data_IF_882275809533
#
_entry.id   IF_882275809533
#
_cell.length_a   1.000
_cell.length_b   1.000
_cell.length_c   1.000
_cell.angle_alpha   90.00
_cell.angle_beta   90.00
_cell.angle_gamma   90.00
#
_symmetry.space_group_name_H-M   'P 1'
#
loop_
_entity.id
_entity.type
_entity.pdbx_description
1 polymer ?
#
# COMPACT_ATOMS: atom_id res chain seq x y z
N UNK A 1 22.97 -2.57 19.53
CA UNK A 1 23.49 -2.75 18.15
C UNK A 1 21.76 -2.97 17.31
N UNK A 2 21.83 -2.74 16.04
CA UNK A 2 20.42 -3.01 15.28
C UNK A 2 20.22 -4.33 15.72
N UNK A 3 18.93 -4.89 15.51
CA UNK A 3 18.11 -5.61 15.40
C UNK A 3 17.65 -6.15 14.26
N UNK A 4 17.60 -5.64 12.85
CA UNK A 4 17.27 -6.04 11.97
C UNK A 4 17.85 -4.64 11.06
N UNK A 5 17.33 -4.94 9.21
CA UNK A 5 18.00 -3.88 8.33
C UNK A 5 16.36 -3.51 7.46
N UNK A 6 16.05 -2.08 7.54
CA UNK A 6 14.84 -1.86 6.45
C UNK A 6 15.57 -1.04 5.96
N UNK A 7 15.56 -1.24 4.48
CA UNK A 7 15.90 -0.43 3.37
C UNK A 7 14.60 0.34 2.69
N UNK A 8 14.60 1.31 2.35
CA UNK A 8 13.71 2.40 1.69
C UNK A 8 13.85 3.19 0.68
N UNK A 9 13.55 2.51 -0.57
CA UNK A 9 13.47 3.79 -1.78
C UNK A 9 12.44 4.27 -2.18
N UNK A 10 12.87 5.40 -2.41
CA UNK A 10 11.49 6.42 -3.35
C UNK A 10 11.80 5.97 -4.44
N UNK A 11 10.39 6.61 -5.00
CA UNK A 11 10.09 6.41 -6.62
C UNK A 11 10.99 7.72 -7.50
N UNK A 12 9.86 7.72 -8.71
CA UNK A 12 10.44 8.85 -9.51
C UNK A 12 9.81 10.30 -9.75
N UNK A 13 10.50 11.45 -9.56
CA UNK A 13 10.34 12.75 -9.31
C UNK A 13 10.06 12.70 -7.70
N UNK A 14 11.15 11.94 -6.94
CA UNK A 14 10.91 12.37 -5.40
C UNK A 14 12.39 12.31 -4.86
N UNK A 15 12.41 12.76 -3.59
CA UNK A 15 13.39 12.54 -2.91
C UNK A 15 13.66 11.44 -1.93
N UNK A 16 14.39 11.39 -0.82
CA UNK A 16 14.39 10.35 0.05
C UNK A 16 13.62 10.43 1.34
N UNK A 17 13.37 11.93 1.69
CA UNK A 17 13.14 12.58 2.48
C UNK A 17 11.59 12.00 3.07
N UNK A 18 10.31 11.86 2.44
CA UNK A 18 9.25 11.25 2.34
C UNK A 18 9.34 10.02 2.33
N UNK A 19 9.91 8.83 2.63
CA UNK A 19 10.20 7.66 2.53
C UNK A 19 10.78 6.97 3.65
N UNK A 20 11.53 8.27 4.02
CA UNK A 20 12.23 8.06 5.46
C UNK A 20 11.37 8.73 6.31
N UNK A 21 10.76 9.49 6.31
CA UNK A 21 9.32 9.94 7.20
C UNK A 21 8.69 8.62 7.30
N UNK A 22 8.11 7.95 6.62
CA UNK A 22 7.47 7.08 6.88
C UNK A 22 7.87 6.03 7.28
N UNK A 23 8.78 5.46 6.63
CA UNK A 23 9.83 4.51 8.01
C UNK A 23 10.17 4.60 9.27
N UNK A 24 10.40 5.85 9.92
CA UNK A 24 10.41 6.49 10.75
C UNK A 24 9.12 5.98 12.22
N UNK A 25 7.97 6.16 11.26
CA UNK A 25 6.43 5.84 11.30
C UNK A 25 6.11 4.02 11.74
N UNK A 26 7.20 3.22 10.75
CA UNK A 26 6.78 2.37 10.74
C UNK A 26 7.38 1.27 11.16
N UNK A 27 8.94 1.45 11.17
CA UNK A 27 9.71 0.41 10.71
C UNK A 27 9.96 0.15 12.91
N UNK A 28 10.31 -1.09 13.16
CA UNK A 28 10.63 -1.73 14.47
C UNK A 28 11.87 -0.92 15.02
N UNK A 29 11.75 -0.66 16.34
CA UNK A 29 12.45 0.49 17.02
C UNK A 29 13.80 0.05 16.96
N UNK A 30 14.19 -0.83 16.77
CA UNK A 30 15.94 -0.83 16.90
C UNK A 30 16.43 -1.35 15.55
N UNK A 31 15.48 -0.98 14.47
CA UNK A 31 15.62 -1.36 13.05
C UNK A 31 16.86 -0.38 12.27
N UNK A 32 17.95 -0.32 11.80
CA UNK A 32 18.55 0.27 11.36
C UNK A 32 17.90 0.72 9.29
N UNK A 33 17.48 1.98 9.65
CA UNK A 33 17.08 2.70 8.39
C UNK A 33 18.30 3.30 7.56
N UNK A 34 18.04 2.24 6.00
CA UNK A 34 18.38 2.66 5.03
C UNK A 34 17.83 3.40 4.05
N UNK A 35 17.81 4.92 3.69
CA UNK A 35 17.17 5.40 2.87
C UNK A 35 17.72 5.94 1.46
N UNK A 36 18.61 5.38 0.80
CA UNK A 36 19.53 6.29 -0.48
C UNK A 36 18.66 7.62 -0.82
N UNK A 37 19.34 8.62 -1.17
CA UNK A 37 18.40 9.46 -1.83
C UNK A 37 19.38 9.40 -3.57
N UNK A 38 18.37 9.27 -4.52
CA UNK A 38 18.62 8.64 -5.70
C UNK A 38 19.07 10.31 -6.21
N UNK A 39 18.36 11.76 -5.86
CA UNK A 39 18.70 12.51 -6.14
C UNK A 39 17.36 12.84 -7.49
N UNK A 40 17.00 13.88 -7.36
CA UNK A 40 15.71 14.50 -8.02
C UNK A 40 15.70 14.32 -9.50
N UNK A 41 16.52 15.06 -10.03
CA UNK A 41 17.35 15.07 -11.47
C UNK A 41 17.30 13.93 -11.73
N UNK A 42 18.07 13.01 -11.48
CA UNK A 42 18.40 11.80 -11.82
C UNK A 42 17.32 10.42 -11.77
N UNK A 43 16.23 10.34 -11.55
CA UNK A 43 15.00 9.84 -11.24
C UNK A 43 14.66 10.15 -13.07
N UNK A 44 14.74 11.11 -13.37
CA UNK A 44 14.11 10.92 -14.95
C UNK A 44 14.95 10.75 -16.34
N UNK A 45 16.44 10.31 -15.96
CA UNK A 45 17.38 9.80 -16.85
C UNK A 45 16.96 8.18 -17.08
N UNK A 46 17.33 7.41 -16.33
CA UNK A 46 17.55 5.98 -16.99
C UNK A 46 17.40 5.39 -15.30
N UNK A 47 17.15 4.22 -15.31
CA UNK A 47 16.63 3.40 -14.06
C UNK A 47 18.08 2.59 -13.77
N UNK A 48 18.57 2.10 -14.37
CA UNK A 48 19.71 0.94 -14.03
C UNK A 48 21.15 1.67 -13.38
N UNK A 49 21.33 2.82 -13.98
CA UNK A 49 22.41 3.71 -13.45
C UNK A 49 21.91 4.08 -11.63
N UNK A 50 20.37 4.13 -11.27
CA UNK A 50 20.06 4.33 -9.82
C UNK A 50 19.62 2.78 -9.24
N UNK A 51 19.29 1.59 -9.63
CA UNK A 51 19.84 0.58 -9.43
C UNK A 51 21.28 0.31 -8.74
N UNK A 52 22.19 0.57 -9.48
CA UNK A 52 23.95 0.07 -9.42
C UNK A 52 24.00 0.92 -8.47
N UNK A 53 23.43 2.20 -8.26
CA UNK A 53 24.08 2.94 -6.93
C UNK A 53 23.14 2.22 -5.56
N UNK A 54 22.08 2.12 -4.83
CA UNK A 54 21.13 1.25 -4.50
C UNK A 54 21.84 0.04 -4.54
N UNK A 55 22.14 -1.16 -5.19
CA UNK A 55 22.66 -2.49 -4.98
C UNK A 55 24.33 -1.78 -4.31
N UNK A 56 25.12 -1.05 -4.97
CA UNK A 56 26.47 -0.53 -4.02
C UNK A 56 26.50 -0.59 -2.41
N UNK A 57 25.20 0.17 -2.46
CA UNK A 57 24.98 0.79 -0.83
C UNK A 57 24.12 -0.51 0.32
N UNK A 58 23.32 -1.27 -1.05
CA UNK A 58 22.22 -2.85 -0.49
C UNK A 58 23.99 -3.69 -0.06
N UNK A 59 24.50 -3.80 -0.96
CA UNK A 59 25.94 -4.95 -0.92
C UNK A 59 26.93 -4.44 0.48
N UNK A 60 27.20 -3.19 0.51
CA UNK A 60 28.44 -2.63 1.61
C UNK A 60 27.83 -2.70 3.09
N UNK A 61 26.10 -2.39 3.06
CA UNK A 61 25.74 -2.85 4.35
C UNK A 61 25.22 -4.11 4.83
N UNK A 62 25.21 -4.80 3.80
CA UNK A 62 24.50 -6.55 3.95
C UNK A 62 25.58 -7.38 4.75
N UNK A 63 27.39 -7.01 3.94
CA UNK A 63 28.38 -7.34 3.91
C UNK A 63 28.82 -7.01 6.02
N UNK A 64 28.64 -5.55 6.34
CA UNK A 64 28.70 -4.95 7.83
C UNK A 64 27.88 -5.67 8.30
N UNK A 65 26.94 -6.13 7.90
CA UNK A 65 25.52 -6.63 9.04
C UNK A 65 25.00 -8.30 8.28
N UNK A 66 26.09 -9.14 8.37
CA UNK A 66 26.06 -10.58 7.03
C UNK A 66 24.56 -11.42 8.21
N UNK A 67 24.58 -11.47 9.74
CA UNK A 67 23.25 -12.01 10.34
C UNK A 67 21.90 -11.40 10.22
N UNK A 68 21.77 -9.71 9.95
CA UNK A 68 20.87 -9.40 10.65
C UNK A 68 19.83 -9.78 9.58
N UNK A 69 18.63 -10.16 9.99
CA UNK A 69 17.32 -9.75 9.11
C UNK A 69 16.94 -8.44 8.24
N UNK A 70 16.54 -8.82 7.06
CA UNK A 70 16.37 -8.08 5.92
C UNK A 70 14.65 -7.58 6.04
N UNK A 71 14.47 -6.22 5.81
CA UNK A 71 13.08 -5.85 5.16
C UNK A 71 13.42 -4.81 3.93
N UNK A 72 12.38 -4.62 2.83
CA UNK A 72 12.29 -3.42 2.04
C UNK A 72 10.95 -2.76 2.28
N UNK A 73 11.03 -1.79 2.05
CA UNK A 73 9.71 -0.58 1.83
C UNK A 73 10.14 0.05 0.22
N UNK A 74 9.24 -0.07 -0.91
CA UNK A 74 9.70 0.61 -2.05
C UNK A 74 8.45 1.30 -2.54
N UNK A 75 8.45 2.47 -2.46
CA UNK A 75 7.71 3.67 -3.12
C UNK A 75 7.62 3.92 -5.11
N UNK A 76 6.97 3.04 -5.83
CA UNK A 76 6.44 3.47 -6.80
C UNK A 76 7.84 2.57 -7.77
N UNK A 77 8.53 3.08 -8.52
CA UNK A 77 9.34 3.08 -8.84
C UNK A 77 11.22 2.54 -7.64
N UNK A 78 10.83 2.55 -6.68
CA UNK A 78 12.22 2.38 -5.83
C UNK A 78 11.20 0.55 -5.22
N UNK A 79 9.98 0.20 -5.59
CA UNK A 79 10.16 -1.00 -5.63
C UNK A 79 10.49 -1.83 -7.17
N UNK A 80 10.25 -1.28 -8.35
CA UNK A 80 10.84 -1.96 -9.10
C UNK A 80 12.76 -1.44 -9.23
N UNK A 81 13.38 -1.13 -8.46
CA UNK A 81 14.98 -1.11 -8.30
C UNK A 81 14.68 -2.31 -7.26
N UNK A 82 14.34 -2.50 -6.32
CA UNK A 82 14.37 -3.07 -5.28
C UNK A 82 13.82 -4.71 -6.22
N UNK A 83 13.29 -5.28 -6.72
CA UNK A 83 12.72 -5.92 -7.57
C UNK A 83 13.80 -6.33 -8.39
N UNK A 84 14.22 -5.56 -9.11
CA UNK A 84 15.75 -5.66 -9.94
C UNK A 84 16.97 -6.60 -9.06
N UNK A 85 17.18 -5.80 -7.80
CA UNK A 85 18.44 -6.05 -6.96
C UNK A 85 18.24 -7.70 -6.44
N UNK A 86 17.04 -7.73 -6.45
CA UNK A 86 16.71 -8.92 -5.59
C UNK A 86 16.25 -10.58 -5.92
N UNK A 87 16.12 -9.80 -7.72
CA UNK A 87 16.68 -10.86 -8.74
C UNK A 87 17.95 -11.31 -8.91
N UNK A 88 19.03 -9.92 -8.58
CA UNK A 88 20.32 -10.53 -8.91
C UNK A 88 21.07 -11.36 -7.70
N UNK A 89 20.38 -11.07 -6.56
CA UNK A 89 20.92 -11.95 -5.41
C UNK A 89 20.46 -12.25 -4.75
N UNK A 90 19.92 -13.36 -5.30
CA UNK A 90 19.57 -14.92 -4.79
C UNK A 90 19.85 -15.10 -3.50
N UNK A 91 21.45 -14.99 -3.28
CA UNK A 91 21.98 -15.14 -1.99
C UNK A 91 21.53 -14.25 -0.66
N UNK A 92 20.75 -12.98 -1.34
CA UNK A 92 19.98 -12.33 -0.23
C UNK A 92 18.90 -12.64 0.58
N UNK A 93 17.90 -14.07 -0.39
CA UNK A 93 16.59 -13.90 -0.39
C UNK A 93 16.12 -14.80 1.22
N UNK A 94 17.51 -15.19 1.95
CA UNK A 94 17.28 -16.92 3.32
C UNK A 94 16.79 -15.39 4.42
N UNK A 95 17.83 -14.40 4.07
CA UNK A 95 17.66 -13.05 5.14
C UNK A 95 16.06 -12.29 4.62
N UNK A 96 15.72 -12.21 3.77
CA UNK A 96 14.67 -11.33 3.55
C UNK A 96 12.85 -11.95 4.65
N UNK A 97 13.08 -10.43 5.21
CA UNK A 97 11.64 -10.96 6.24
C UNK A 97 10.41 -10.21 5.78
N UNK A 98 10.48 -9.58 4.99
CA UNK A 98 9.35 -8.79 4.18
C UNK A 98 9.66 -7.48 3.18
N UNK A 99 8.95 -7.63 1.96
CA UNK A 99 9.11 -7.19 0.57
C UNK A 99 8.07 -6.18 0.77
N UNK A 100 7.68 -4.65 1.12
CA UNK A 100 6.11 -4.30 0.88
C UNK A 100 6.92 -3.20 -0.14
N UNK A 101 5.72 -2.80 -1.35
CA UNK A 101 5.54 -2.25 -2.26
C UNK A 101 4.68 -1.25 -2.14
N UNK A 102 4.85 -0.31 -2.20
CA UNK A 102 4.10 1.16 -2.24
C UNK A 102 3.55 1.72 -3.72
N UNK A 103 2.16 1.53 -4.54
CA UNK A 103 1.97 2.12 -5.57
C UNK A 103 3.43 1.44 -6.38
N UNK A 104 3.45 0.51 -6.44
CA UNK A 104 4.63 0.14 -7.34
C UNK A 104 4.11 -0.79 -8.65
N UNK A 105 4.12 0.26 -10.11
CA UNK A 105 3.77 -0.48 -11.26
C UNK A 105 4.32 -2.16 -11.49
N UNK A 106 4.54 -2.83 -10.85
CA UNK A 106 5.04 -4.15 -11.47
C UNK A 106 4.64 -4.54 -12.74
N UNK A 107 3.48 -4.45 -13.56
CA UNK A 107 3.40 -4.94 -14.97
C UNK A 107 3.60 -3.81 -15.60
N UNK A 108 4.05 -2.66 -15.27
CA UNK A 108 4.86 -1.64 -16.13
C UNK A 108 4.58 -1.15 -17.12
N UNK A 109 2.66 -1.51 -17.85
CA UNK A 109 2.30 -1.25 -18.82
C UNK A 109 1.88 -0.11 -18.91
N UNK A 110 1.38 0.47 -18.41
CA UNK A 110 1.08 1.92 -17.77
C UNK A 110 1.87 3.32 -17.64
N UNK A 111 2.47 3.33 -17.13
CA UNK A 111 3.87 4.57 -16.43
C UNK A 111 4.02 4.75 -17.40
N UNK A 112 4.67 4.03 -18.68
CA UNK A 112 5.32 5.08 -19.82
C UNK A 112 4.80 5.96 -20.55
N UNK A 113 2.57 6.03 -20.32
CA UNK A 113 1.98 7.07 -20.84
C UNK A 113 2.19 8.54 -19.97
N UNK A 114 2.73 8.45 -18.45
CA UNK A 114 2.58 9.10 -18.31
C UNK A 114 4.07 10.63 -17.40
N UNK A 115 4.97 9.04 -18.00
CA UNK A 115 6.56 9.62 -17.63
C UNK A 115 7.18 10.36 -19.55
N UNK A 116 6.09 9.79 -20.70
CA UNK A 116 6.48 10.24 -21.69
C UNK A 116 5.15 10.68 -22.84
N UNK A 117 4.90 12.05 -22.12
CA UNK A 117 3.77 12.80 -22.54
C UNK A 117 3.93 12.96 -24.02
N UNK A 118 4.76 12.42 -24.77
CA UNK A 118 5.04 13.09 -26.18
C UNK A 118 5.00 11.18 -26.51
N UNK A 119 5.25 10.22 -26.50
CA UNK A 119 5.56 9.03 -26.34
C UNK A 119 6.42 8.82 -27.19
N UNK A 120 7.43 9.16 -27.00
CA UNK A 120 8.96 9.01 -27.62
C UNK A 120 9.20 7.42 -26.93
N UNK A 121 8.76 6.45 -25.99
CA UNK A 121 9.28 5.96 -25.55
C UNK A 121 10.91 5.98 -25.23
N UNK A 122 11.62 7.20 -24.33
CA UNK A 122 12.63 7.10 -24.17
C UNK A 122 12.97 7.32 -22.90
N UNK A 123 14.63 7.05 -22.00
CA UNK A 123 14.82 7.40 -20.65
C UNK A 123 14.00 6.31 -20.18
N UNK A 124 13.62 7.16 -18.77
CA UNK A 124 13.19 6.57 -17.42
C UNK A 124 11.74 5.94 -17.61
N UNK A 125 11.19 6.57 -19.05
CA UNK A 125 9.76 6.06 -19.66
C UNK A 125 9.31 4.86 -19.87
N UNK A 126 10.49 4.27 -20.72
CA UNK A 126 11.16 3.46 -20.91
C UNK A 126 11.43 2.23 -20.42
N UNK A 127 11.96 2.19 -19.26
CA UNK A 127 12.88 1.92 -18.27
C UNK A 127 11.23 1.33 -17.17
N UNK A 128 10.40 1.85 -16.72
CA UNK A 128 9.25 2.26 -16.04
C UNK A 128 8.34 1.07 -16.63
N UNK A 129 8.01 1.43 -18.18
CA UNK A 129 7.22 0.21 -19.03
C UNK A 129 7.28 -0.90 -19.27
N UNK A 130 8.95 -1.50 -18.15
CA UNK A 130 9.28 -2.90 -18.59
C UNK A 130 8.28 -3.92 -17.85
N UNK A 131 7.47 -4.54 -17.79
CA UNK A 131 6.65 -5.58 -17.15
C UNK A 131 7.76 -6.18 -15.90
N UNK A 132 7.79 -6.38 -14.41
CA UNK A 132 8.69 -7.12 -14.04
C UNK A 132 7.62 -8.25 -13.13
N UNK A 133 6.83 -8.69 -13.71
CA UNK A 133 5.59 -9.67 -13.09
C UNK A 133 6.52 -10.70 -13.03
N UNK A 134 7.17 -11.60 -13.51
CA UNK A 134 7.81 -12.43 -13.69
C UNK A 134 8.77 -13.01 -12.20
N UNK A 135 9.64 -11.85 -12.37
CA UNK A 135 10.22 -11.41 -10.97
C UNK A 135 9.58 -11.51 -9.55
N UNK A 136 8.84 -10.41 -9.77
CA UNK A 136 7.97 -10.46 -8.65
C UNK A 136 7.11 -11.36 -8.00
N UNK A 137 6.57 -12.51 -8.82
CA UNK A 137 6.34 -13.96 -8.72
C UNK A 137 7.41 -14.89 -7.89
N UNK A 138 8.79 -14.55 -8.62
CA UNK A 138 9.84 -15.62 -8.19
C UNK A 138 9.80 -15.14 -6.59
N UNK A 139 10.28 -13.52 -6.42
CA UNK A 139 10.27 -13.26 -5.16
C UNK A 139 9.19 -13.09 -4.11
N UNK A 140 8.17 -13.73 -4.61
CA UNK A 140 6.87 -13.85 -3.99
C UNK A 140 6.52 -15.55 -3.38
N UNK A 141 7.11 -15.88 -4.60
CA UNK A 141 7.45 -17.88 -4.00
C UNK A 141 8.92 -17.82 -2.91
N UNK A 142 9.64 -16.83 -2.66
CA UNK A 142 11.03 -17.18 -1.51
C UNK A 142 10.94 -16.10 -0.72
N UNK A 143 9.96 -15.15 -0.44
CA UNK A 143 9.49 -14.36 0.91
C UNK A 143 8.42 -13.53 0.86
N UNK A 144 7.79 -12.98 2.27
CA UNK A 144 6.89 -12.27 2.48
C UNK A 144 6.65 -11.05 1.38
N UNK A 145 6.13 -10.82 0.88
CA UNK A 145 5.81 -9.93 -0.16
C UNK A 145 4.50 -8.99 0.41
N UNK A 146 4.53 -7.53 0.56
CA UNK A 146 2.86 -6.73 0.24
C UNK A 146 2.82 -5.84 -0.48
N UNK A 147 1.84 -6.03 -1.56
CA UNK A 147 1.67 -4.62 -2.12
C UNK A 147 0.16 -4.10 -1.59
N UNK A 148 0.95 -2.42 -1.65
CA UNK A 148 -0.30 -1.54 -0.81
C UNK A 148 -0.58 -0.73 -2.36
N UNK A 149 -1.83 -0.58 -3.07
CA UNK A 149 -1.70 0.21 -3.89
C UNK A 149 -3.08 1.02 -3.09
N UNK A 150 -3.14 2.74 -3.54
CA UNK A 150 -3.96 3.87 -3.78
C UNK A 150 -5.53 3.78 -4.34
N UNK A 151 -6.33 4.00 -4.28
CA UNK A 151 -7.51 4.00 -5.02
C UNK A 151 -8.51 5.22 -4.64
N UNK A 152 -8.58 6.18 -5.64
CA UNK A 152 -9.68 7.37 -5.66
C UNK A 152 -10.64 7.04 -6.32
N UNK A 153 -10.26 5.97 -7.17
CA UNK A 153 -11.75 5.60 -7.83
C UNK A 153 -11.55 4.35 -7.98
N UNK A 154 -12.54 3.15 -8.99
CA UNK A 154 -12.07 2.38 -9.46
C UNK A 154 -10.11 1.75 -10.35
N UNK A 155 -9.71 2.67 -10.68
CA UNK A 155 -9.34 2.81 -11.60
C UNK A 155 -7.64 2.72 -11.18
N UNK A 156 -7.21 3.19 -9.62
CA UNK A 156 -6.39 3.26 -9.17
C UNK A 156 -6.08 4.33 -8.34
N UNK A 157 -4.57 5.11 -7.92
CA UNK A 157 -4.28 5.94 -7.07
C UNK A 157 -4.12 7.66 -8.09
N UNK A 158 -4.90 7.58 -9.81
CA UNK A 158 -4.63 8.53 -10.18
C UNK A 158 -3.15 8.40 -11.28
N UNK A 159 -1.90 8.03 -10.74
CA UNK A 159 -0.73 7.41 -11.29
C UNK A 159 -0.47 5.87 -11.84
N UNK A 160 -1.40 4.89 -10.64
CA UNK A 160 -1.00 3.36 -11.11
C UNK A 160 -2.23 2.84 -11.27
N UNK A 161 -2.45 2.05 -12.06
CA UNK A 161 -3.88 1.63 -12.16
C UNK A 161 -3.85 0.51 -11.27
N UNK A 162 -5.03 -0.37 -10.65
CA UNK A 162 -4.83 -1.24 -9.42
C UNK A 162 -4.43 -2.70 -10.16
N UNK A 163 -4.33 -2.84 -11.12
CA UNK A 163 -4.00 -3.66 -11.90
C UNK A 163 -2.68 -3.50 -12.43
N UNK A 164 -2.37 -2.69 -12.43
CA UNK A 164 -0.42 -2.92 -12.46
C UNK A 164 0.32 -3.08 -11.16
N UNK A 165 -0.40 -3.19 -10.25
CA UNK A 165 0.31 -3.17 -9.09
C UNK A 165 0.70 -4.73 -8.22
N UNK A 166 -0.54 -5.56 -9.07
CA UNK A 166 -1.00 -6.62 -8.29
C UNK A 166 0.04 -8.13 -9.25
N UNK A 167 0.38 -9.07 -8.59
CA UNK A 167 0.80 -10.40 -8.96
C UNK A 167 0.31 -11.68 -8.19
N UNK A 168 1.25 -12.64 -8.74
CA UNK A 168 0.72 -13.74 -7.89
C UNK A 168 1.85 -14.16 -6.78
N UNK A 169 1.07 -14.60 -5.56
CA UNK A 169 1.48 -14.54 -4.14
C UNK A 169 1.64 -13.11 -3.54
N UNK A 170 1.58 -12.74 -3.88
CA UNK A 170 1.85 -11.13 -2.97
C UNK A 170 0.20 -11.34 -1.79
N UNK A 171 0.67 -10.34 -1.16
CA UNK A 171 -0.37 -9.92 -0.17
C UNK A 171 -1.02 -8.45 -0.78
N UNK A 172 -1.85 -8.72 -1.08
CA UNK A 172 -2.57 -7.11 -2.09
C UNK A 172 -3.45 -6.48 -0.74
N UNK A 173 -3.68 -5.34 -0.67
CA UNK A 173 -4.39 -4.56 -0.17
C UNK A 173 -4.30 -3.12 -0.67
N UNK A 174 -5.42 -2.46 -0.93
CA UNK A 174 -6.30 -1.37 -1.56
C UNK A 174 -6.48 -0.34 -0.37
N UNK A 175 -5.67 0.66 -0.58
CA UNK A 175 -6.42 1.79 0.69
C UNK A 175 -6.91 2.67 -0.62
N UNK A 176 -8.39 3.08 0.08
CA UNK A 176 -9.32 4.00 -0.49
C UNK A 176 -9.36 5.37 -0.27
N UNK A 177 -9.27 6.32 -1.12
CA UNK A 177 -9.44 7.93 -0.91
C UNK A 177 -8.11 8.31 -0.82
N UNK A 178 -7.30 7.19 -1.05
CA UNK A 178 -5.64 7.56 -1.13
C UNK A 178 -5.10 7.67 -2.59
N UNK A 179 -4.82 8.77 -3.21
CA UNK A 179 -3.48 8.89 -4.14
C UNK A 179 -1.97 8.42 -4.17
N UNK A 180 -1.52 8.72 -5.26
CA UNK A 180 -0.37 8.12 -5.65
C UNK A 180 0.61 8.71 -4.40
N UNK A 181 0.90 9.66 -4.18
CA UNK A 181 1.95 10.81 -3.37
C UNK A 181 1.64 10.32 -2.01
N UNK A 182 -0.08 10.65 -1.40
CA UNK A 182 -0.91 10.44 -0.40
C UNK A 182 -0.21 9.00 0.14
N UNK A 183 0.03 7.81 -0.05
CA UNK A 183 0.51 6.73 -0.21
C UNK A 183 1.45 6.83 0.92
N UNK A 184 2.60 7.81 0.83
CA UNK A 184 3.52 8.31 2.14
C UNK A 184 3.09 8.68 3.12
N UNK A 185 1.94 9.78 3.13
CA UNK A 185 1.52 9.94 4.32
C UNK A 185 0.28 9.72 5.31
N UNK A 186 -0.44 8.37 4.09
CA UNK A 186 -1.66 7.91 4.76
C UNK A 186 -1.51 6.86 6.50
N UNK A 187 -2.19 7.52 7.34
CA UNK A 187 -1.83 6.62 8.63
C UNK A 187 -2.76 5.31 8.67
N UNK A 188 -3.34 4.83 7.26
CA UNK A 188 -3.80 3.16 7.20
C UNK A 188 -2.71 2.48 6.76
N UNK A 189 -1.85 3.57 5.57
CA UNK A 189 -0.59 2.58 4.83
C UNK A 189 0.37 2.38 5.76
N UNK A 190 0.60 3.33 6.60
CA UNK A 190 1.31 3.43 7.90
C UNK A 190 1.20 1.70 8.94
N UNK A 191 -0.30 1.91 9.04
CA UNK A 191 -0.49 0.87 10.37
C UNK A 191 -0.52 -0.41 9.49
N UNK A 192 -0.56 -0.49 8.25
CA UNK A 192 -0.75 -2.09 7.18
C UNK A 192 0.94 -2.20 7.33
N UNK A 193 1.42 -1.44 6.75
CA UNK A 193 2.97 -1.72 6.62
C UNK A 193 3.58 -1.89 7.76
N UNK A 194 3.55 -1.35 9.20
CA UNK A 194 3.89 -1.74 10.54
C UNK A 194 3.13 -3.61 10.90
N UNK A 195 2.00 -3.42 10.29
CA UNK A 195 1.82 -5.12 11.23
C UNK A 195 2.06 -5.77 9.92
N UNK A 196 2.25 -5.80 9.04
CA UNK A 196 3.34 -6.54 8.25
C UNK A 196 4.75 -6.78 8.69
N UNK A 197 5.26 -5.52 8.78
CA UNK A 197 6.91 -5.73 9.19
C UNK A 197 7.10 -6.55 10.63
N UNK A 198 5.65 -6.52 11.35
CA UNK A 198 5.94 -7.09 12.80
C UNK A 198 5.60 -8.39 12.73
N UNK A 199 5.13 -9.20 11.38
CA UNK A 199 4.67 -10.31 10.90
C UNK A 199 3.63 -11.03 11.86
N UNK A 200 2.81 -10.21 12.15
CA UNK A 200 1.75 -10.18 13.06
C UNK A 200 0.70 -11.50 11.61
N UNK A 201 -0.34 -12.49 12.37
CA UNK A 201 -1.30 -13.02 11.47
C UNK A 201 -2.46 -12.40 11.68
N UNK A 202 -3.42 -11.89 10.73
CA UNK A 202 -4.46 -10.83 10.92
C UNK A 202 -5.32 -12.01 11.33
N UNK A 203 -6.42 -11.95 12.40
CA UNK A 203 -7.32 -12.01 13.37
C UNK A 203 -8.62 -11.93 11.66
N UNK A 204 -9.01 -12.72 11.73
CA UNK A 204 -10.54 -12.85 10.38
C UNK A 204 -11.82 -12.53 11.26
N UNK A 205 -12.42 -11.26 10.60
CA UNK A 205 -13.82 -10.16 10.82
C UNK A 205 -14.55 -11.06 10.41
N UNK A 206 -15.38 -11.68 11.46
CA UNK A 206 -16.84 -11.90 10.97
C UNK A 206 -17.43 -10.72 10.37
N UNK A 207 -17.85 -10.88 9.42
CA UNK A 207 -18.45 -9.77 8.74
C UNK A 207 -19.95 -9.77 8.96
N UNK A 208 -20.48 -10.46 9.46
CA UNK A 208 -22.08 -10.19 9.87
C UNK A 208 -22.42 -9.67 11.06
N UNK A 209 -21.99 -9.74 12.15
CA UNK A 209 -21.92 -8.46 13.01
C UNK A 209 -21.76 -7.23 12.78
N UNK A 210 -20.86 -6.54 11.93
CA UNK A 210 -20.81 -5.78 11.74
C UNK A 210 -21.83 -5.01 10.62
N UNK A 211 -22.09 -5.98 9.58
CA UNK A 211 -23.60 -5.73 8.60
C UNK A 211 -24.96 -5.85 9.60
N UNK A 212 -24.95 -6.39 10.70
CA UNK A 212 -26.33 -6.09 11.68
C UNK A 212 -26.48 -4.84 11.75
N UNK A 213 -25.17 -4.21 12.86
CA UNK A 213 -25.03 -3.25 13.42
C UNK A 213 -25.09 -2.47 12.53
N UNK A 214 -24.72 -1.83 11.14
CA UNK A 214 -25.43 -1.06 10.35
C UNK A 214 -26.01 -1.07 9.43
N UNK A 215 -27.18 -2.50 9.82
CA UNK A 215 -28.53 -2.72 9.23
C UNK A 215 -29.69 -1.85 9.98
N UNK A 216 -28.91 -1.98 11.46
CA UNK A 216 -29.86 -1.68 12.67
C UNK A 216 -29.79 -0.13 12.78
N UNK A 217 -28.96 0.49 11.38
CA UNK A 217 -29.51 2.22 11.67
C UNK A 217 -30.13 2.80 11.37
N UNK A 218 -31.27 3.58 11.62
CA UNK A 218 -32.43 4.11 11.30
C UNK A 218 -32.41 4.62 9.72
N UNK A 219 -33.11 4.46 9.15
CA UNK A 219 -33.36 5.20 7.77
C UNK A 219 -32.46 4.36 6.92
N UNK A 220 -32.05 3.06 7.01
CA UNK A 220 -30.77 2.57 6.47
C UNK A 220 -31.56 1.77 5.55
N UNK A 221 -30.98 1.70 4.48
CA UNK A 221 -31.54 1.63 3.09
C UNK A 221 -30.73 0.63 2.44
N UNK A 222 -31.15 -0.60 1.63
CA UNK A 222 -30.03 -1.19 0.16
C UNK A 222 -29.36 -0.30 -0.51
N UNK A 223 -28.02 0.06 -0.59
CA UNK A 223 -27.44 0.83 -1.55
C UNK A 223 -26.73 -0.38 -2.81
N UNK A 224 -26.35 0.45 -3.89
CA UNK A 224 -25.98 -0.04 -4.87
C UNK A 224 -24.47 -0.30 -4.58
N UNK A 225 -23.96 -1.59 -4.34
CA UNK A 225 -22.57 -2.56 -4.29
C UNK A 225 -21.51 -1.48 -5.50
N UNK A 226 -21.67 -1.11 -6.51
CA UNK A 226 -20.93 -1.04 -6.99
C UNK A 226 -20.15 0.75 -7.14
N UNK A 227 -21.24 1.23 -6.33
CA UNK A 227 -20.12 2.63 -5.83
C UNK A 227 -19.85 2.76 -4.80
N UNK A 228 -19.05 2.07 -4.41
CA UNK A 228 -17.79 1.77 -3.22
C UNK A 228 -16.58 2.48 -3.86
N UNK A 229 -16.43 2.58 -5.02
CA UNK A 229 -15.18 2.97 -5.69
C UNK A 229 -14.99 4.43 -5.73
N UNK A 230 -15.68 5.26 -5.00
CA UNK A 230 -15.61 6.66 -4.91
C UNK A 230 -15.69 7.46 -3.49
N UNK A 231 -15.73 5.77 -2.22
CA UNK A 231 -15.79 6.25 -0.77
C UNK A 231 -14.74 6.74 -0.83
N UNK A 232 -14.25 6.95 0.67
CA UNK A 232 -13.58 7.29 1.70
C UNK A 232 -13.46 5.83 2.49
N UNK A 233 -12.22 5.89 3.09
CA UNK A 233 -11.91 5.16 4.38
C UNK A 233 -12.19 5.37 5.40
N UNK A 234 -12.79 4.47 6.30
CA UNK A 234 -13.12 5.02 7.50
C UNK A 234 -12.11 4.47 8.73
N UNK A 235 -12.75 2.57 8.44
CA UNK A 235 -12.22 1.55 8.59
C UNK A 235 -11.73 0.24 8.50
N UNK A 236 -10.40 0.01 8.74
CA UNK A 236 -9.47 -0.84 7.85
C UNK A 236 -9.51 -1.92 9.57
N UNK A 237 -9.71 -3.01 8.88
CA UNK A 237 -9.29 -4.45 10.03
C UNK A 237 -8.11 -5.02 9.45
N UNK A 238 -7.54 -5.74 10.30
CA UNK A 238 -6.23 -6.50 10.37
C UNK A 238 -6.40 -7.10 9.25
N UNK A 239 -7.42 -8.10 8.94
CA UNK A 239 -7.69 -8.92 7.77
C UNK A 239 -7.89 -8.17 7.10
N UNK A 240 -7.77 -7.08 6.42
CA UNK A 240 -8.40 -6.71 4.93
C UNK A 240 -9.44 -5.91 4.80
N UNK A 241 -10.04 -6.21 5.52
CA UNK A 241 -11.96 -6.22 5.45
C UNK A 241 -11.62 -4.44 5.93
N UNK A 242 -12.05 -3.81 5.17
CA UNK A 242 -13.08 -1.98 4.78
C UNK A 242 -13.93 -1.19 4.83
N UNK A 243 -14.24 -0.59 6.08
CA UNK A 243 -15.94 0.35 6.18
C UNK A 243 -15.60 0.99 5.46
N UNK A 244 -16.33 1.56 4.44
CA UNK A 244 -15.57 2.88 3.83
C UNK A 244 -17.09 3.56 3.63
N UNK A 245 -17.19 5.30 3.12
CA UNK A 245 -17.90 6.10 3.64
C UNK A 245 -18.01 6.61 2.38
N UNK A 246 -19.58 7.28 1.68
CA UNK A 246 -19.73 8.84 0.76
C UNK A 246 -20.04 9.30 1.70
N UNK A 247 -19.91 10.78 2.39
CA UNK A 247 -20.44 10.87 2.85
C UNK A 247 -20.92 12.90 2.31
N UNK A 248 -22.54 12.83 2.74
CA UNK A 248 -23.11 13.90 2.10
C UNK A 248 -23.78 14.55 3.44
N UNK A 249 -23.96 15.94 3.40
CA UNK A 249 -24.67 16.80 4.52
C UNK A 249 -26.27 17.10 3.72
N UNK A 250 -25.99 16.95 2.70
CA UNK A 250 -27.24 17.68 1.34
C UNK A 250 -28.20 16.46 1.22
N UNK A 251 -27.59 15.28 0.69
CA UNK A 251 -27.92 14.49 -0.22
C UNK A 251 -27.86 12.86 0.80
N UNK A 252 -27.78 11.77 0.40
CA UNK A 252 -27.37 10.50 0.73
C UNK A 252 -25.97 10.41 1.30
N UNK A 253 -26.56 9.87 2.29
CA UNK A 253 -24.98 9.33 3.35
C UNK A 253 -24.79 7.96 3.10
N UNK A 254 -23.59 6.80 1.94
CA UNK A 254 -23.58 6.08 1.64
C UNK A 254 -22.43 4.94 2.78
N UNK A 255 -22.95 3.69 3.24
CA UNK A 255 -22.07 2.82 3.67
C UNK A 255 -21.51 1.35 2.94
N UNK A 256 -20.46 1.26 2.66
CA UNK A 256 -19.74 -0.19 2.15
C UNK A 256 -19.44 -0.92 3.26
N UNK A 257 -19.24 -2.30 3.24
CA UNK A 257 -18.19 -3.17 3.97
C UNK A 257 -17.68 -3.60 2.73
N UNK A 258 -16.27 -4.22 2.53
CA UNK A 258 -15.44 -4.80 1.36
C UNK A 258 -14.15 -5.55 1.85
N UNK A 259 -14.26 -6.43 1.59
CA UNK A 259 -13.71 -7.47 1.72
C UNK A 259 -11.99 -7.33 1.23
N UNK A 260 -11.27 -8.12 1.54
CA UNK A 260 -9.85 -8.08 1.25
C UNK A 260 -9.61 -8.92 0.22
N UNK A 261 -10.83 -9.16 -0.68
CA UNK A 261 -10.60 -9.58 -2.16
C UNK A 261 -11.21 -8.38 -3.17
N UNK A 262 -11.46 -7.58 -2.18
CA UNK A 262 -12.03 -6.18 -2.89
C UNK A 262 -13.70 -6.77 -3.22
N UNK A 263 -14.33 -7.07 -2.73
CA UNK A 263 -16.26 -8.02 -2.88
C UNK A 263 -16.76 -6.97 -2.09
N UNK A 264 -17.46 -5.97 -2.26
CA UNK A 264 -18.58 -5.31 -1.64
C UNK A 264 -19.57 -6.29 -1.18
N UNK A 265 -18.92 -6.63 0.42
CA UNK A 265 -20.21 -7.77 1.16
C UNK A 265 -21.39 -6.73 1.46
N UNK A 266 -21.36 -5.41 1.99
CA UNK A 266 -22.60 -5.12 2.29
C UNK A 266 -22.47 -3.41 1.31
N UNK A 267 -23.73 -2.74 0.88
CA UNK A 267 -23.97 -1.78 0.94
C UNK A 267 -25.52 -0.63 1.33
N UNK A 268 -25.10 -0.03 1.57
CA UNK A 268 -26.66 0.98 2.10
C UNK A 268 -26.01 2.27 2.31
N UNK A 269 -27.18 2.88 2.35
CA UNK A 269 -27.23 4.71 2.65
C UNK A 269 -28.41 5.17 3.67
N UNK A 270 -28.17 6.06 4.17
CA UNK A 270 -29.31 7.01 5.01
C UNK A 270 -29.32 8.11 4.34
N UNK A 271 -30.40 8.75 4.80
CA UNK A 271 -30.85 10.41 4.46
C UNK A 271 -30.37 11.26 5.26
N UNK A 272 -30.26 12.86 4.92
CA UNK A 272 -30.03 13.53 5.97
C UNK A 272 -29.96 13.41 7.45
N UNK A 273 -31.65 13.31 8.10
CA UNK A 273 -31.94 13.04 8.70
C UNK A 273 -31.20 11.78 9.78
N UNK A 274 -31.24 11.23 9.20
CA UNK A 274 -30.28 9.80 9.63
C UNK A 274 -28.86 9.56 9.30
N UNK A 275 -28.17 10.68 9.17
CA UNK A 275 -26.45 10.78 8.96
C UNK A 275 -25.85 11.02 10.44
N UNK A 276 -26.93 11.71 11.49
CA UNK A 276 -25.74 10.88 12.93
C UNK A 276 -25.66 10.16 13.35
N UNK A 277 -26.52 9.35 12.69
CA UNK A 277 -26.89 7.81 13.66
C UNK A 277 -26.25 6.68 12.65
N UNK A 278 -25.94 7.13 11.67
CA UNK A 278 -24.51 6.33 10.91
C UNK A 278 -23.08 6.62 11.10
N UNK A 279 -23.43 7.85 11.56
CA UNK A 279 -22.14 8.12 12.34
C UNK A 279 -21.61 7.57 13.64
N UNK A 280 -22.68 7.74 14.57
CA UNK A 280 -22.49 6.75 16.03
C UNK A 280 -22.20 5.41 15.76
N UNK A 281 -23.37 4.47 15.10
CA UNK A 281 -22.68 3.69 14.52
C UNK A 281 -21.52 2.84 14.32
N UNK A 282 -20.66 3.50 12.88
CA UNK A 282 -19.22 3.59 12.60
C UNK A 282 -18.37 3.92 13.92
N UNK A 283 -18.79 4.70 15.01
CA UNK A 283 -17.94 5.06 16.11
C UNK A 283 -18.10 3.73 17.08
N UNK A 284 -19.11 3.30 17.20
CA UNK A 284 -19.19 2.46 18.08
C UNK A 284 -18.66 0.90 17.34
N UNK A 285 -18.99 0.84 16.76
CA UNK A 285 -18.03 0.06 15.42
C UNK A 285 -16.26 -0.16 16.09
N UNK A 286 -16.00 1.47 15.27
CA UNK A 286 -14.46 1.82 16.16
C UNK A 286 -13.89 1.41 17.47
N UNK A 287 -14.45 1.66 18.24
CA UNK A 287 -14.93 1.18 19.58
C UNK A 287 -14.87 -0.14 19.98
N UNK A 288 -15.39 -1.04 19.61
CA UNK A 288 -15.95 -2.65 19.58
C UNK A 288 -14.70 -3.35 19.13
N UNK A 289 -14.34 -2.80 17.76
CA UNK A 289 -13.07 -3.70 17.41
C UNK A 289 -11.76 -2.63 17.23
N UNK A 290 -11.93 -2.06 18.59
CA UNK A 290 -10.57 -1.36 18.64
C UNK A 290 -9.00 -1.87 18.09
N UNK A 291 -8.92 -3.45 19.11
CA UNK A 291 -7.90 -4.32 19.31
C UNK A 291 -7.54 -4.59 17.69
N UNK A 292 -8.87 -4.79 17.23
CA UNK A 292 -8.82 -4.85 15.36
C UNK A 292 -8.38 -4.45 14.34
N UNK A 293 -8.56 -3.19 14.78
CA UNK A 293 -8.33 -2.14 13.81
C UNK A 293 -7.09 -1.71 13.35
N UNK A 294 -6.98 -1.45 11.82
CA UNK A 294 -5.12 -0.93 11.36
C UNK A 294 -5.50 0.69 10.90
N UNK A 295 -4.78 1.22 11.94
CA UNK A 295 -5.06 3.04 11.77
C UNK A 295 -4.77 3.66 13.34
N UNK A 296 -4.57 5.23 12.84
CA UNK A 296 -4.74 5.68 14.26
C UNK A 296 -5.62 5.20 15.45
N UNK A 297 -4.91 5.19 16.23
CA UNK A 297 -5.57 5.21 17.59
C UNK A 297 -6.17 6.33 17.51
N UNK A 298 -7.76 6.26 18.31
CA UNK A 298 -8.48 7.43 18.16
C UNK A 298 -7.77 8.41 19.10
#
# INVERSE_FOLDING_TARGET
MPACLLFAQHGWADTHDRIADLTARVAPPEAMRIAPNLGYVRTWLRIEPLIADVETIATATLAQFPDLPVSVIGHSMGGLIWIEILSRHPEWWPRMTAFVLLGSPVDGSHYSRMADPMGLGVGIARDLGISRTDKAERLAQAMPMLSIAGAINCNGDHAVPLDATTFEGDTDVVVHGVDHPGLLDSPHVDAVARHFLARRTPRPLPPSPVIRTLRSVAGMTAGDRAKYCGARLELMFEDGHQLLTIDSRVTRSHVFLVDHEHHCRFAGYVGPIHRGDLWRAIATLREEYADRLLGPSP
#
